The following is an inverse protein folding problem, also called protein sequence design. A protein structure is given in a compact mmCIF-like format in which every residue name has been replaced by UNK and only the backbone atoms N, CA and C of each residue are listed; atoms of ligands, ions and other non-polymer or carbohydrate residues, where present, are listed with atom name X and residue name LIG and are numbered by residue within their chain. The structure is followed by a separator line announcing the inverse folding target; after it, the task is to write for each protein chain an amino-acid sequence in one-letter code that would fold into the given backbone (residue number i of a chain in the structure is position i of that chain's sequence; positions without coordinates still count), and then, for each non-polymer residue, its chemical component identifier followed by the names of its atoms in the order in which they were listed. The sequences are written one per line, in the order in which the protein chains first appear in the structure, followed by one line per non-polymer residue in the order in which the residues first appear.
data_IF_214010506627
#
_entry.id   IF_214010506627
#
_cell.length_a   1.000
_cell.length_b   1.000
_cell.length_c   1.000
_cell.angle_alpha   90.00
_cell.angle_beta   90.00
_cell.angle_gamma   90.00
#
_symmetry.space_group_name_H-M   'P 1'
#
loop_
_entity.id
_entity.type
_entity.pdbx_description
1 polymer ?
#
# COMPACT_ATOMS: atom_id res chain seq x y z
N UNK A 1 -2.72 6.24 -17.95
CA UNK A 1 -2.66 5.62 -16.96
C UNK A 1 -3.07 6.77 -16.02
N UNK A 2 -4.21 6.25 -15.19
CA UNK A 2 -4.72 7.19 -13.87
C UNK A 2 -3.56 7.27 -12.84
N UNK A 3 -4.14 8.50 -12.47
CA UNK A 3 -2.65 8.99 -11.97
C UNK A 3 -2.92 8.50 -10.47
N UNK A 4 -2.83 6.96 -10.14
CA UNK A 4 -3.05 6.73 -8.63
C UNK A 4 -1.58 6.90 -7.66
N UNK A 5 -1.87 7.73 -6.75
CA UNK A 5 -1.15 8.42 -5.26
C UNK A 5 -1.78 7.66 -4.25
N UNK A 6 -0.87 6.83 -3.33
CA UNK A 6 -1.64 6.54 -1.67
C UNK A 6 -2.16 8.16 -1.27
N UNK A 7 -1.19 9.29 -1.43
CA UNK A 7 -0.87 10.93 -0.21
C UNK A 7 -1.45 10.22 0.99
N UNK A 8 -2.91 11.15 1.33
CA UNK A 8 -3.58 10.88 1.94
C UNK A 8 -4.65 9.62 2.04
N UNK A 9 -4.69 9.13 1.18
CA UNK A 9 -5.72 7.99 0.70
C UNK A 9 -5.57 7.09 1.63
N UNK A 10 -6.62 6.52 2.57
CA UNK A 10 -6.70 5.10 3.37
C UNK A 10 -6.14 3.75 2.76
N UNK A 11 -5.52 2.83 3.17
CA UNK A 11 -4.80 1.90 2.15
C UNK A 11 -6.13 1.27 1.93
N UNK A 12 -7.32 1.27 2.44
CA UNK A 12 -8.23 0.21 1.59
C UNK A 12 -8.73 1.00 0.68
N UNK A 13 -9.49 2.12 0.31
CA UNK A 13 -9.41 2.82 -0.35
C UNK A 13 -8.28 2.57 -1.89
N UNK A 14 -6.60 3.21 -1.50
CA UNK A 14 -6.11 3.19 -2.33
C UNK A 14 -6.01 1.19 -3.12
N UNK A 15 -5.89 0.36 -2.47
CA UNK A 15 -6.05 -1.19 -2.93
C UNK A 15 -6.92 -1.11 -3.58
N UNK A 16 -8.20 -0.88 -3.58
CA UNK A 16 -9.19 -0.93 -4.21
C UNK A 16 -8.99 -0.35 -5.96
N UNK A 17 -8.82 0.68 -5.37
CA UNK A 17 -8.51 1.39 -6.78
C UNK A 17 -7.22 1.11 -7.74
N UNK A 18 -5.81 0.29 -7.06
CA UNK A 18 -5.21 -0.25 -7.47
C UNK A 18 -5.51 -1.64 -8.07
N UNK A 19 -6.21 -2.48 -7.23
CA UNK A 19 -6.52 -3.66 -8.15
C UNK A 19 -7.56 -3.53 -9.28
N UNK A 20 -8.30 -2.56 -9.18
CA UNK A 20 -8.75 -2.42 -10.51
C UNK A 20 -8.13 -1.69 -11.42
N UNK A 21 -6.95 -1.00 -11.33
CA UNK A 21 -6.25 -0.22 -12.28
C UNK A 21 -5.12 -1.25 -12.99
N UNK A 22 -5.27 -2.77 -12.11
CA UNK A 22 -4.03 -3.87 -12.64
C UNK A 22 -5.07 -4.60 -13.03
N UNK A 23 -6.16 -4.80 -12.72
CA UNK A 23 -6.98 -6.25 -13.71
C UNK A 23 -7.21 -5.43 -15.21
N UNK A 24 -7.29 -3.83 -14.88
CA UNK A 24 -7.81 -3.52 -16.53
C UNK A 24 -6.92 -3.25 -17.52
N UNK A 25 -5.29 -3.08 -16.83
CA UNK A 25 -3.85 -2.56 -17.73
C UNK A 25 -3.73 -3.97 -18.04
N UNK A 26 -3.45 -5.17 -17.72
CA UNK A 26 -3.50 -6.46 -18.62
C UNK A 26 -1.98 -6.45 -18.43
N UNK A 27 -1.04 -5.60 -17.47
CA UNK A 27 0.38 -5.63 -17.08
C UNK A 27 0.47 -7.00 -16.39
N UNK A 28 1.82 -7.37 -16.65
CA UNK A 28 2.58 -8.55 -15.41
C UNK A 28 2.45 -8.03 -13.95
N UNK A 29 2.86 -9.26 -13.44
CA UNK A 29 3.09 -9.22 -11.33
C UNK A 29 3.94 -8.10 -11.45
N UNK A 30 4.99 -8.15 -11.88
CA UNK A 30 6.33 -7.26 -11.71
C UNK A 30 5.88 -6.01 -12.32
N UNK A 31 5.11 -6.06 -13.22
CA UNK A 31 4.92 -4.30 -13.47
C UNK A 31 3.99 -3.58 -12.74
N UNK A 32 2.70 -4.45 -12.09
CA UNK A 32 2.24 -4.29 -10.85
C UNK A 32 2.63 -3.96 -9.62
N UNK A 33 3.24 -4.81 -9.36
CA UNK A 33 4.57 -4.08 -7.95
C UNK A 33 5.36 -2.86 -8.24
N UNK A 34 6.05 -3.04 -9.16
CA UNK A 34 6.73 -1.71 -9.52
C UNK A 34 5.77 -0.38 -9.33
N UNK A 35 4.20 -0.67 -9.87
CA UNK A 35 3.46 0.24 -10.16
C UNK A 35 3.02 0.54 -8.71
N UNK A 36 3.08 -0.73 -7.99
CA UNK A 36 2.28 -0.59 -6.29
C UNK A 36 3.51 0.22 -5.34
N UNK A 37 4.39 -0.41 -5.42
CA UNK A 37 5.97 0.46 -4.70
C UNK A 37 6.32 1.90 -5.34
N UNK A 38 5.56 2.31 -6.69
CA UNK A 38 5.66 4.12 -6.88
C UNK A 38 4.62 4.68 -6.57
N UNK A 39 3.31 4.03 -6.16
CA UNK A 39 2.29 4.73 -5.71
C UNK A 39 1.58 4.99 -4.25
N UNK A 40 2.24 3.48 -3.64
CA UNK A 40 2.46 3.78 -2.45
C UNK A 40 2.90 4.98 -1.46
N UNK A 41 2.48 4.70 -0.22
CA UNK A 41 3.10 5.90 0.92
C UNK A 41 4.84 4.90 0.97
N UNK A 42 5.67 5.64 0.36
CA UNK A 42 7.08 5.49 0.72
C UNK A 42 7.65 4.82 1.91
N UNK A 43 6.61 5.61 3.33
CA UNK A 43 6.99 5.07 4.61
C UNK A 43 5.94 3.11 4.86
N UNK A 44 5.35 2.99 4.05
CA UNK A 44 4.76 1.36 3.60
C UNK A 44 5.97 0.82 3.49
N UNK A 45 7.08 1.19 1.78
CA UNK A 45 7.70 0.82 1.00
C UNK A 45 8.66 0.79 2.04
N UNK A 46 9.46 1.55 2.96
CA UNK A 46 10.56 1.36 3.97
C UNK A 46 10.16 0.29 4.74
N UNK A 47 8.72 0.38 5.38
CA UNK A 47 8.44 -0.80 6.33
C UNK A 47 8.74 -2.85 5.90
N UNK A 48 8.19 -2.24 4.59
CA UNK A 48 7.92 -3.88 3.71
C UNK A 48 9.74 -4.30 3.38
N UNK A 49 11.09 -3.47 3.51
CA UNK A 49 12.26 -3.66 3.36
C UNK A 49 12.91 -3.81 4.29
N UNK A 50 12.18 -3.11 6.27
CA UNK A 50 13.11 -3.12 7.30
C UNK A 50 12.70 -4.25 7.57
N UNK A 51 11.54 -5.15 6.92
CA UNK A 51 10.89 -6.36 7.71
C UNK A 51 10.90 -7.49 6.83
N UNK A 52 11.73 -7.07 5.66
CA UNK A 52 12.34 -8.45 5.03
C UNK A 52 10.63 -9.03 4.27
N UNK A 53 10.09 -8.05 4.03
CA UNK A 53 8.47 -8.49 3.63
C UNK A 53 8.28 -8.45 2.17
N UNK A 54 9.38 -8.30 1.27
CA UNK A 54 9.07 -7.86 -0.14
C UNK A 54 8.77 -8.79 -0.92
N UNK A 55 7.54 -8.84 -1.82
CA UNK A 55 7.10 -10.08 -2.67
C UNK A 55 7.07 -10.18 -3.97
N UNK A 56 7.90 -10.73 -5.27
CA UNK A 56 7.67 -10.99 -6.19
C UNK A 56 6.33 -11.37 -6.60
N UNK A 57 5.14 -12.06 -5.89
CA UNK A 57 3.93 -12.40 -6.39
C UNK A 57 3.12 -11.64 -5.46
N UNK A 58 2.19 -10.76 -6.83
CA UNK A 58 1.56 -9.96 -6.47
C UNK A 58 0.72 -9.77 -5.60
N UNK A 59 -0.03 -11.02 -5.33
CA UNK A 59 -1.06 -11.14 -4.48
C UNK A 59 -0.30 -11.06 -2.68
N UNK A 60 0.99 -11.37 -2.90
CA UNK A 60 1.51 -11.54 -1.38
C UNK A 60 2.05 -10.06 -1.30
N UNK A 61 2.52 -9.50 -2.49
CA UNK A 61 2.55 -7.91 -2.01
C UNK A 61 1.73 -7.00 -1.84
N UNK A 62 0.46 -7.38 -2.31
CA UNK A 62 -0.74 -6.59 -2.27
C UNK A 62 -0.96 -6.95 -0.46
N UNK A 63 -0.99 -7.92 -0.03
CA UNK A 63 -1.29 -8.64 1.51
C UNK A 63 -0.62 -7.71 2.41
N UNK A 64 0.91 -7.73 2.38
CA UNK A 64 1.91 -7.05 3.20
C UNK A 64 2.09 -5.76 3.05
N UNK A 65 1.99 -4.97 1.78
CA UNK A 65 1.43 -3.59 1.65
C UNK A 65 -0.01 -3.05 2.59
N UNK A 66 -0.95 -3.71 2.22
CA UNK A 66 -2.45 -3.56 2.88
C UNK A 66 -1.89 -3.68 4.65
N UNK A 67 -1.37 -4.71 4.87
CA UNK A 67 -0.61 -5.00 6.47
C UNK A 67 -0.24 -4.31 7.04
N UNK A 68 0.79 -3.71 6.40
CA UNK A 68 1.42 -2.34 6.84
C UNK A 68 0.78 -0.99 6.96
N UNK A 69 0.11 -0.59 5.90
CA UNK A 69 -0.42 0.43 5.26
C UNK A 69 -1.55 0.30 6.72
N UNK A 70 -2.21 -0.61 7.17
CA UNK A 70 -3.18 -0.62 7.67
C UNK A 70 -3.34 -0.49 9.43
N UNK A 71 -1.74 -0.86 9.58
CA UNK A 71 -1.46 -0.87 11.28
C UNK A 71 -0.36 0.19 11.55
N UNK A 72 -0.30 1.11 10.24
CA UNK A 72 0.13 2.51 10.41
C UNK A 72 -0.84 3.39 10.97
N UNK A 73 -2.20 3.08 9.80
CA UNK A 73 -3.51 4.21 10.54
C UNK A 73 -3.71 3.64 11.62
N UNK A 74 -4.04 2.48 12.10
CA UNK A 74 -4.12 2.34 13.05
C UNK A 74 -3.27 2.54 14.24
N UNK A 75 -2.26 2.64 14.21
CA UNK A 75 -1.17 3.48 15.28
C UNK A 75 -1.22 4.96 15.32
N UNK A 76 -1.33 5.80 14.21
CA UNK A 76 -1.88 6.70 14.04
C UNK A 76 -2.55 7.43 14.74
N UNK A 77 -4.25 6.77 14.42
CA UNK A 77 -5.68 6.29 15.48
C UNK A 77 -5.31 6.55 16.88
N UNK A 78 -4.79 5.53 17.09
CA UNK A 78 -4.48 5.43 18.77
C UNK A 78 -4.06 6.39 19.25
N UNK A 79 -2.80 7.15 18.71
CA UNK A 79 -1.67 8.09 19.34
C UNK A 79 -2.58 9.24 19.18
N UNK A 80 -3.37 9.63 18.01
CA UNK A 80 -4.02 11.07 18.43
C UNK A 80 -5.01 10.77 19.20
N UNK A 81 -5.82 9.85 19.19
CA UNK A 81 -6.62 9.57 20.68
C UNK A 81 -6.69 9.47 22.01
N UNK A 82 -4.99 9.37 22.25
CA UNK A 82 -4.04 9.27 23.31
C UNK A 82 -3.96 11.23 23.12
N UNK A 83 -3.79 11.62 22.02
CA UNK A 83 -3.54 13.42 22.64
C UNK A 83 -4.51 14.26 22.91
N UNK A 84 -5.44 13.56 22.63
CA UNK A 84 -6.86 14.59 22.57
C UNK A 84 -7.64 14.29 24.33
N UNK A 85 -7.13 13.07 25.35
CA UNK A 85 -7.35 13.19 26.61
C UNK A 85 -6.39 13.73 27.46
#
# INVERSE_FOLDING_TARGET
IEHLKQGAMKIDDFMVKFEALVTKSGITDLQAIDLLEQNINTEIIQALFYQDKQKMVLAEAMVETFQIGHAMEMYCFMKENQRAR
#
